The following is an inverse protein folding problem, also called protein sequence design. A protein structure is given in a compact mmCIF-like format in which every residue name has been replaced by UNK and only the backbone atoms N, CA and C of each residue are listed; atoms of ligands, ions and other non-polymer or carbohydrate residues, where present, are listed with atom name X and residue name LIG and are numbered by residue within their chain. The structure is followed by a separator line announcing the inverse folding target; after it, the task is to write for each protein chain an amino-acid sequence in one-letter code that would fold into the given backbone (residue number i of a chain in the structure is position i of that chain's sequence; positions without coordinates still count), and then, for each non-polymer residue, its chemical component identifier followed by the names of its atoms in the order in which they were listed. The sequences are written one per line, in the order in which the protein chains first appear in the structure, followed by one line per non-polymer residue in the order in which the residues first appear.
data_IF_408924431941
#
_entry.id   IF_408924431941
#
_cell.length_a   1.000
_cell.length_b   1.000
_cell.length_c   1.000
_cell.angle_alpha   90.00
_cell.angle_beta   90.00
_cell.angle_gamma   90.00
#
_symmetry.space_group_name_H-M   'P 1'
#
loop_
_entity.id
_entity.type
_entity.pdbx_description
1 polymer ?
#
# COMPACT_ATOMS: atom_id res chain seq x y z
N UNK A 1 17.70 8.71 -9.93
CA UNK A 1 17.75 7.46 -8.66
C UNK A 1 16.51 7.47 -7.86
N UNK A 2 15.26 6.73 -7.86
CA UNK A 2 14.23 6.58 -7.09
C UNK A 2 14.46 5.83 -6.26
N UNK A 3 14.35 6.33 -4.65
CA UNK A 3 14.06 5.49 -3.33
C UNK A 3 13.07 6.07 -2.86
N UNK A 4 12.61 4.79 -2.30
CA UNK A 4 10.89 4.61 -1.76
C UNK A 4 11.14 3.72 -0.64
N UNK A 5 10.29 3.92 0.37
CA UNK A 5 10.23 3.30 1.85
C UNK A 5 8.72 3.31 2.04
N UNK A 6 8.41 2.82 3.29
CA UNK A 6 7.41 3.28 4.25
C UNK A 6 7.83 4.27 5.10
N UNK A 7 7.37 5.31 5.51
CA UNK A 7 7.94 6.40 6.61
C UNK A 7 6.79 6.28 8.03
N UNK A 8 5.95 6.08 7.83
CA UNK A 8 4.63 6.37 8.80
C UNK A 8 3.23 5.83 7.99
N UNK A 9 2.09 4.77 9.46
CA UNK A 9 1.10 4.14 9.41
C UNK A 9 0.14 5.64 9.05
N UNK A 10 0.50 7.48 9.19
CA UNK A 10 -0.64 8.16 9.13
C UNK A 10 0.32 8.97 8.16
N UNK A 11 -0.94 9.79 7.26
CA UNK A 11 -0.66 10.97 6.68
C UNK A 11 1.07 11.54 6.78
N UNK A 12 1.62 11.98 5.91
CA UNK A 12 3.14 12.15 6.36
C UNK A 12 3.38 13.50 5.53
N UNK A 13 3.69 15.14 5.98
CA UNK A 13 4.32 15.89 5.06
C UNK A 13 5.81 15.23 4.10
N UNK A 14 5.92 15.18 2.81
CA UNK A 14 7.00 14.68 2.29
C UNK A 14 8.34 15.31 2.97
N UNK A 15 8.03 16.50 3.19
CA UNK A 15 9.54 17.19 4.00
C UNK A 15 9.85 16.40 5.61
N UNK A 16 8.62 16.26 5.94
CA UNK A 16 9.06 15.15 7.03
C UNK A 16 9.69 14.05 7.06
N UNK A 17 8.82 13.32 5.61
CA UNK A 17 9.46 11.66 5.22
C UNK A 17 10.84 11.62 4.50
N UNK A 18 11.37 12.83 4.04
CA UNK A 18 12.39 12.71 3.35
C UNK A 18 13.68 12.45 4.27
N UNK A 19 14.08 13.18 4.90
CA UNK A 19 15.23 13.39 5.93
C UNK A 19 14.96 11.63 6.58
N UNK A 20 13.76 10.79 6.85
CA UNK A 20 13.81 9.52 7.16
C UNK A 20 14.25 8.59 6.18
N UNK A 21 13.86 8.86 5.08
CA UNK A 21 14.29 8.08 3.55
C UNK A 21 15.41 8.40 3.08
N UNK A 22 16.22 9.81 3.03
CA UNK A 22 17.48 9.92 3.14
C UNK A 22 18.74 8.97 4.15
N UNK A 23 17.84 9.26 4.77
CA UNK A 23 18.61 8.36 6.22
C UNK A 23 18.90 6.67 5.75
N UNK A 24 17.59 5.86 5.30
CA UNK A 24 17.51 4.58 5.28
C UNK A 24 18.29 4.54 4.02
N UNK A 25 18.34 5.38 3.03
CA UNK A 25 19.24 5.78 1.65
C UNK A 25 20.71 5.19 1.70
N UNK A 26 21.23 6.19 3.06
CA UNK A 26 22.54 6.37 2.89
C UNK A 26 23.55 5.43 3.94
N UNK A 27 22.00 4.56 5.01
CA UNK A 27 22.25 3.83 5.45
C UNK A 27 22.89 2.24 4.64
N UNK A 28 22.15 1.89 3.49
CA UNK A 28 22.25 1.11 2.69
C UNK A 28 23.20 1.59 1.55
N UNK A 29 23.29 2.68 0.89
CA UNK A 29 24.29 3.01 0.21
C UNK A 29 25.10 4.42 0.90
N UNK A 30 26.22 3.63 1.32
CA UNK A 30 26.95 4.93 1.67
C UNK A 30 27.80 5.95 1.11
N UNK A 31 27.83 5.08 -0.30
CA UNK A 31 28.32 6.37 -1.28
C UNK A 31 27.49 7.09 -1.97
N UNK A 32 26.15 7.64 -1.49
CA UNK A 32 25.15 8.26 -1.66
C UNK A 32 25.09 9.50 -0.78
N UNK A 33 25.81 9.30 0.32
CA UNK A 33 25.73 10.14 1.62
C UNK A 33 26.65 11.51 0.83
N UNK A 34 25.92 12.78 1.24
CA UNK A 34 26.10 14.27 0.34
C UNK A 34 25.13 14.65 -1.14
N UNK A 35 24.65 13.50 -1.41
CA UNK A 35 23.91 13.32 -2.66
C UNK A 35 22.54 14.14 -2.14
N UNK A 36 22.40 15.19 -3.13
CA UNK A 36 20.95 16.22 -2.98
C UNK A 36 19.42 15.35 -3.19
N UNK A 37 18.50 15.95 -2.65
CA UNK A 37 17.08 15.39 -2.83
C UNK A 37 16.58 16.47 -3.48
N UNK A 38 15.75 16.17 -5.05
CA UNK A 38 15.61 17.01 -5.65
C UNK A 38 13.84 16.92 -5.36
N UNK A 39 13.44 16.03 -5.44
CA UNK A 39 11.94 15.95 -5.47
C UNK A 39 11.52 14.67 -3.81
N UNK A 40 10.57 15.04 -3.22
CA UNK A 40 10.28 14.19 -2.31
C UNK A 40 8.82 13.95 -2.61
N UNK A 41 7.90 12.85 -2.29
CA UNK A 41 6.52 12.79 -2.58
C UNK A 41 5.77 11.76 -1.54
N UNK A 42 5.08 12.15 -1.42
CA UNK A 42 4.18 10.63 -0.32
C UNK A 42 3.22 10.45 -1.03
N UNK A 43 2.38 9.32 -0.92
CA UNK A 43 1.26 8.60 -1.33
C UNK A 43 0.78 7.80 -0.49
N UNK A 44 -0.59 7.45 -0.58
CA UNK A 44 -1.81 6.74 0.33
C UNK A 44 -1.75 5.21 -0.50
N UNK A 45 -1.41 4.27 0.53
CA UNK A 45 -1.80 2.97 0.05
C UNK A 45 -2.90 2.26 0.47
N UNK A 46 -4.10 2.27 -0.53
CA UNK A 46 -5.32 0.95 -0.08
C UNK A 46 -5.06 -0.19 0.61
N UNK A 47 -5.13 -0.30 1.47
CA UNK A 47 -4.90 -1.84 2.64
C UNK A 47 -6.81 -1.74 2.19
N UNK A 48 -7.10 -3.27 2.08
CA UNK A 48 -8.24 -4.02 2.31
C UNK A 48 -8.11 -5.17 3.59
N UNK A 49 -9.15 -5.43 4.26
CA UNK A 49 -9.44 -5.81 5.20
C UNK A 49 -9.02 -7.07 5.33
N UNK A 50 -8.92 -8.07 3.97
CA UNK A 50 -8.94 -9.37 3.57
C UNK A 50 -7.19 -9.45 3.16
N UNK A 51 -6.58 -8.25 2.82
CA UNK A 51 -5.57 -7.63 2.44
C UNK A 51 -5.69 -8.07 0.97
N UNK A 52 -6.72 -8.70 -0.11
CA UNK A 52 -6.33 -8.83 -1.34
C UNK A 52 -7.33 -7.98 -2.22
N UNK A 53 -6.78 -7.83 -3.26
CA UNK A 53 -7.77 -6.96 -4.14
C UNK A 53 -8.86 -6.88 -4.75
N UNK A 54 -9.57 -5.98 -5.40
CA UNK A 54 -10.91 -6.04 -5.54
C UNK A 54 -11.57 -5.64 -6.99
N UNK A 55 -12.25 -6.30 -7.44
CA UNK A 55 -12.68 -5.82 -8.87
C UNK A 55 -14.21 -5.99 -8.95
N UNK A 56 -15.11 -5.11 -9.62
CA UNK A 56 -16.47 -5.42 -9.76
C UNK A 56 -16.83 -4.17 -10.41
N UNK A 57 -18.45 -4.11 -10.47
CA UNK A 57 -19.39 -3.25 -10.87
C UNK A 57 -20.57 -2.98 -9.89
N UNK A 58 -20.47 -1.88 -9.41
CA UNK A 58 -21.56 -1.56 -8.73
C UNK A 58 -22.14 0.06 -9.51
N UNK A 59 -23.44 -0.64 -9.51
CA UNK A 59 -24.45 0.25 -10.78
C UNK A 59 -23.81 0.57 -11.96
N UNK A 60 -23.57 1.36 -12.57
CA UNK A 60 -22.76 1.19 -13.99
C UNK A 60 -21.15 1.27 -14.00
N UNK A 61 -20.57 1.75 -12.78
CA UNK A 61 -19.24 1.76 -12.77
C UNK A 61 -18.71 0.73 -12.45
N UNK A 62 -17.45 0.20 -12.79
CA UNK A 62 -16.70 -0.55 -12.99
C UNK A 62 -15.86 -0.13 -12.04
N UNK A 63 -14.96 -0.94 -11.09
CA UNK A 63 -13.99 -0.52 -10.01
C UNK A 63 -12.79 -1.83 -9.87
N UNK A 64 -12.01 -1.02 -9.61
CA UNK A 64 -10.41 -1.75 -9.71
C UNK A 64 -10.01 -1.31 -8.08
N UNK A 65 -9.81 -2.00 -6.71
CA UNK A 65 -8.69 -1.08 -5.83
C UNK A 65 -8.49 -2.21 -4.59
N UNK A 66 -7.78 -1.53 -3.31
CA UNK A 66 -7.20 -2.37 -3.12
C UNK A 66 -5.68 -3.18 -3.49
N UNK A 67 -5.15 -2.34 -3.45
CA UNK A 67 -3.59 -3.26 -4.38
C UNK A 67 -2.74 -3.38 -3.02
N UNK A 68 -2.72 -3.19 -1.70
CA UNK A 68 -1.95 -3.89 -0.68
C UNK A 68 -0.12 -3.49 -0.85
N UNK A 69 -0.40 -2.53 -1.46
CA UNK A 69 0.94 -1.68 -1.83
C UNK A 69 1.35 -2.37 -3.48
N UNK A 70 1.12 -3.26 -4.11
CA UNK A 70 1.48 -3.86 -5.44
C UNK A 70 1.14 -3.54 -6.39
N UNK A 71 0.70 -1.74 -6.44
CA UNK A 71 -0.03 -1.23 -7.33
C UNK A 71 0.30 -1.51 -9.03
N UNK A 72 1.73 -1.16 -9.34
CA UNK A 72 2.25 -1.73 -10.49
C UNK A 72 1.89 -3.01 -10.78
N UNK A 73 1.98 -3.72 -10.57
CA UNK A 73 1.72 -5.23 -11.17
C UNK A 73 0.38 -5.32 -11.17
N UNK A 74 -0.57 -5.20 -9.28
CA UNK A 74 -2.11 -5.65 -9.31
C UNK A 74 -3.05 -5.09 -10.37
N UNK A 75 -2.75 -3.54 -9.99
CA UNK A 75 -3.96 -2.65 -10.78
C UNK A 75 -3.82 -2.97 -12.27
N UNK A 76 -2.77 -3.00 -13.20
CA UNK A 76 -2.06 -3.07 -14.52
C UNK A 76 -2.97 -5.06 -15.02
N UNK A 77 -3.25 -5.77 -14.21
CA UNK A 77 -3.09 -7.14 -14.48
C UNK A 77 -4.86 -7.01 -14.16
N UNK A 78 -5.44 -6.41 -13.15
CA UNK A 78 -7.05 -6.18 -12.88
C UNK A 78 -7.88 -4.87 -13.88
N UNK A 79 -6.76 -4.14 -14.59
CA UNK A 79 -7.47 -3.04 -15.36
C UNK A 79 -7.37 -4.13 -16.33
N UNK A 80 -6.57 -4.73 -17.20
CA UNK A 80 -6.73 -5.51 -17.76
C UNK A 80 -8.23 -6.61 -18.38
N UNK A 81 -8.32 -6.80 -16.73
CA UNK A 81 -9.52 -7.55 -16.61
C UNK A 81 -10.45 -7.41 -16.27
N UNK A 82 -10.75 -5.88 -16.20
CA UNK A 82 -11.99 -4.53 -15.92
C UNK A 82 -12.13 -4.44 -17.46
N UNK A 83 -11.10 -4.29 -18.18
CA UNK A 83 -11.36 -3.77 -20.06
C UNK A 83 -11.77 -5.21 -20.61
N UNK A 84 -11.30 -6.15 -20.44
CA UNK A 84 -11.99 -7.34 -20.92
C UNK A 84 -13.99 -7.78 -20.55
N UNK A 85 -13.81 -7.20 -19.29
CA UNK A 85 -15.22 -7.85 -18.74
C UNK A 85 -16.24 -6.48 -19.77
N UNK A 86 -15.89 -4.85 -19.58
CA UNK A 86 -16.58 -4.25 -20.21
C UNK A 86 -16.81 -4.31 -21.78
N UNK A 87 -16.01 -4.95 -22.61
CA UNK A 87 -16.43 -5.18 -23.96
C UNK A 87 -16.68 -6.44 -23.89
N UNK A 88 -17.05 -7.03 -23.12
CA UNK A 88 -17.78 -8.64 -22.90
C UNK A 88 -17.10 -9.94 -23.46
N UNK A 89 -15.36 -9.75 -23.45
CA UNK A 89 -14.67 -10.59 -23.82
C UNK A 89 -13.70 -11.41 -22.30
N UNK A 90 -15.26 -11.81 -21.76
CA UNK A 90 -14.69 -12.44 -19.80
C UNK A 90 -14.77 -13.85 -20.42
N UNK A 91 -13.52 -15.13 -20.75
CA UNK A 91 -13.45 -16.07 -20.97
C UNK A 91 -13.27 -17.12 -19.55
N UNK A 92 -13.09 -16.43 -18.47
CA UNK A 92 -12.86 -16.98 -17.10
C UNK A 92 -13.10 -16.34 -16.00
N UNK A 93 -13.75 -16.51 -15.07
CA UNK A 93 -14.04 -15.60 -13.76
C UNK A 93 -12.63 -15.35 -12.96
N UNK A 94 -12.24 -13.84 -12.71
CA UNK A 94 -11.21 -13.53 -11.99
C UNK A 94 -11.18 -13.56 -10.79
N UNK A 95 -10.61 -14.17 -10.03
CA UNK A 95 -10.48 -14.54 -8.39
C UNK A 95 -10.57 -13.45 -7.32
N UNK A 96 -10.35 -12.20 -7.82
CA UNK A 96 -10.70 -10.99 -7.20
C UNK A 96 -11.82 -10.26 -7.99
N UNK A 97 -12.54 -10.84 -8.86
CA UNK A 97 -14.20 -9.78 -8.91
C UNK A 97 -15.08 -10.48 -7.87
N UNK A 98 -15.05 -9.86 -6.95
CA UNK A 98 -16.56 -10.28 -6.18
C UNK A 98 -16.89 -8.92 -5.34
N UNK A 99 -18.46 -9.35 -5.29
CA UNK A 99 -19.59 -8.70 -5.52
C UNK A 99 -19.39 -7.77 -3.93
N UNK A 100 -18.75 -8.48 -2.83
CA UNK A 100 -18.77 -8.01 -1.58
C UNK A 100 -17.63 -8.10 -0.96
N UNK A 101 -17.16 -6.32 0.07
CA UNK A 101 -16.26 -6.20 0.88
C UNK A 101 -16.14 -6.94 1.37
N UNK A 102 -15.24 -7.30 2.52
CA UNK A 102 -15.06 -7.72 4.04
C UNK A 102 -15.10 -6.43 4.68
N UNK A 103 -15.95 -5.72 5.66
CA UNK A 103 -15.73 -4.73 6.26
C UNK A 103 -15.90 -5.08 7.82
N UNK A 104 -15.37 -3.81 8.65
CA UNK A 104 -15.17 -3.85 9.81
C UNK A 104 -16.69 -3.10 11.00
N UNK A 105 -17.48 -3.51 11.13
CA UNK A 105 -18.61 -2.43 11.29
C UNK A 105 -18.21 -1.55 12.13
N UNK A 106 -16.85 -0.92 13.19
CA UNK A 106 -16.64 -0.42 13.62
C UNK A 106 -15.63 0.98 12.73
N UNK A 107 -15.64 0.39 11.36
CA UNK A 107 -15.06 0.97 10.33
C UNK A 107 -15.70 2.29 9.29
N UNK A 108 -15.63 3.59 9.72
CA UNK A 108 -16.05 4.46 9.27
C UNK A 108 -15.02 5.66 8.27
N UNK A 109 -14.77 4.60 7.31
CA UNK A 109 -13.44 5.34 6.22
C UNK A 109 -12.26 5.86 7.42
N UNK A 110 -11.88 5.91 8.29
CA UNK A 110 -10.76 6.61 8.98
C UNK A 110 -10.21 5.43 10.01
N UNK A 111 -8.68 4.93 9.28
CA UNK A 111 -8.49 3.81 10.32
C UNK A 111 -7.92 4.23 11.12
N UNK A 112 -8.53 4.48 12.60
CA UNK A 112 -8.31 5.35 13.93
C UNK A 112 -7.39 4.11 14.68
N UNK A 113 -7.33 2.71 14.06
CA UNK A 113 -6.53 2.23 14.40
C UNK A 113 -5.09 1.75 14.45
N UNK A 114 -4.66 2.10 13.22
CA UNK A 114 -3.22 2.05 12.78
C UNK A 114 -2.42 2.63 13.17
N UNK A 115 -2.55 3.46 14.48
CA UNK A 115 -1.30 3.60 15.38
C UNK A 115 -1.31 2.81 15.93
N UNK A 116 -2.39 2.10 16.59
CA UNK A 116 -2.34 1.26 17.54
C UNK A 116 -1.41 -0.16 17.24
N UNK A 117 -1.52 -0.52 16.16
CA UNK A 117 -1.76 -1.83 15.08
C UNK A 117 0.61 -1.83 14.87
N UNK A 118 0.25 -0.08 14.30
CA UNK A 118 1.83 -0.01 14.60
C UNK A 118 2.98 0.45 15.80
N UNK A 119 2.33 0.25 16.59
CA UNK A 119 2.74 0.79 17.92
C UNK A 119 2.92 -1.33 18.10
N UNK A 120 1.94 -1.95 18.26
CA UNK A 120 2.17 -3.77 18.50
C UNK A 120 3.52 -3.99 17.47
N UNK A 121 3.24 -3.77 16.32
CA UNK A 121 4.74 -4.33 15.76
C UNK A 121 5.95 -4.20 15.47
N UNK A 122 5.79 -2.68 16.24
CA UNK A 122 7.13 -2.28 16.44
C UNK A 122 7.92 -2.80 18.26
N UNK A 123 7.01 -2.93 18.89
CA UNK A 123 7.42 -3.85 19.89
C UNK A 123 7.81 -5.46 19.81
N UNK A 124 6.79 -5.82 18.93
CA UNK A 124 7.09 -7.01 18.69
C UNK A 124 8.67 -7.27 17.98
N UNK A 125 8.92 -6.38 16.63
CA UNK A 125 9.94 -6.35 16.07
C UNK A 125 11.25 -6.03 16.88
N UNK A 126 11.01 -5.55 18.04
CA UNK A 126 12.07 -5.02 18.98
C UNK A 126 12.45 -6.18 19.72
N UNK A 127 11.25 -7.23 20.12
CA UNK A 127 11.76 -8.41 21.26
C UNK A 127 11.88 -9.27 20.14
N UNK A 128 12.03 -9.69 18.92
CA UNK A 128 12.20 -10.48 18.02
C UNK A 128 14.01 -10.33 17.94
N UNK A 129 14.35 -8.84 17.40
CA UNK A 129 15.65 -8.29 17.39
C UNK A 129 16.19 -8.93 18.82
N UNK A 130 16.03 -8.63 19.66
CA UNK A 130 16.91 -9.20 21.09
C UNK A 130 16.77 -10.57 21.51
N UNK A 131 16.50 -11.51 20.66
CA UNK A 131 16.51 -12.67 20.76
C UNK A 131 17.44 -13.38 19.28
N UNK A 132 17.30 -12.90 18.69
CA UNK A 132 18.80 -12.75 17.48
C UNK A 132 20.29 -12.37 18.04
N UNK A 133 20.25 -11.42 18.98
CA UNK A 133 22.03 -11.29 20.01
C UNK A 133 22.13 -12.78 20.93
#
# INVERSE_FOLDING_TARGET
MIFGGRAKFSPTDPQEAAPVLYKMMTDRFPALRGTRITHAWTGNVAFTVDELPHMGKFENVHYALGCNGSGVAMMSYLGHQIARKVIGRVNRVCAFDRPTFPTHPLYHGKPWFLPYVGGYFRVKDWLDRRKDQ
#
